data_IF_680557004623
#
_entry.id   IF_680557004623
#
_cell.length_a   1.000
_cell.length_b   1.000
_cell.length_c   1.000
_cell.angle_alpha   90.00
_cell.angle_beta   90.00
_cell.angle_gamma   90.00
#
_symmetry.space_group_name_H-M   'P 1'
#
loop_
_entity.id
_entity.type
_entity.pdbx_description
1 polymer ?
#
# COMPACT_ATOMS: atom_id res chain seq x y z
N UNK A 1 2.11 7.71 10.32
CA UNK A 1 2.55 6.53 9.96
C UNK A 1 2.12 6.49 8.12
N UNK A 2 2.94 5.73 7.55
CA UNK A 2 2.77 5.48 6.37
C UNK A 2 1.91 4.02 5.66
N UNK A 3 1.10 3.79 4.82
CA UNK A 3 0.64 3.11 4.58
C UNK A 3 0.94 2.45 3.30
N UNK A 4 0.80 1.73 2.38
CA UNK A 4 1.51 0.98 1.73
C UNK A 4 0.47 0.10 1.00
N UNK A 5 -0.08 0.19 -0.62
CA UNK A 5 -0.74 -1.00 -0.63
C UNK A 5 -0.40 -0.86 -2.28
N UNK A 6 -0.63 -2.47 -2.55
CA UNK A 6 0.10 -2.75 -3.81
C UNK A 6 -1.15 -2.88 -4.66
N UNK A 7 -0.92 -2.16 -6.08
CA UNK A 7 -2.08 -1.78 -6.76
C UNK A 7 -1.60 -2.55 -8.19
N UNK A 8 -1.18 -2.91 -8.77
CA UNK A 8 -0.75 -3.78 -9.93
C UNK A 8 0.55 -5.12 -9.52
N UNK A 9 -0.90 -6.01 -10.37
CA UNK A 9 -0.09 -7.25 -10.57
C UNK A 9 0.86 -7.35 -11.87
N UNK A 10 1.41 -8.23 -11.34
CA UNK A 10 2.46 -8.51 -12.73
C UNK A 10 3.86 -9.14 -12.43
N UNK A 11 4.82 -9.31 -13.04
CA UNK A 11 6.50 -10.24 -12.76
C UNK A 11 7.49 -8.95 -12.48
N UNK A 12 7.55 -8.42 -11.20
CA UNK A 12 8.50 -7.44 -11.31
C UNK A 12 9.94 -8.21 -11.49
N UNK A 13 10.75 -7.45 -11.80
CA UNK A 13 12.61 -7.38 -12.09
C UNK A 13 12.32 -8.31 -10.19
N UNK A 14 13.77 -8.74 -10.16
CA UNK A 14 13.87 -9.52 -8.90
C UNK A 14 14.37 -8.14 -7.88
N UNK A 15 14.87 -7.25 -7.93
CA UNK A 15 15.27 -6.49 -6.86
C UNK A 15 13.93 -5.60 -6.42
N UNK A 16 12.60 -5.49 -7.25
CA UNK A 16 11.40 -4.69 -7.22
C UNK A 16 10.59 -6.11 -6.24
N UNK A 17 10.43 -6.88 -6.98
CA UNK A 17 10.08 -8.82 -6.23
C UNK A 17 10.36 -8.50 -4.82
N UNK A 18 12.05 -8.77 -4.38
CA UNK A 18 12.40 -8.73 -2.92
C UNK A 18 11.75 -7.64 -2.05
N UNK A 19 11.54 -6.53 -2.39
CA UNK A 19 10.94 -5.56 -1.74
C UNK A 19 9.60 -5.80 -1.53
N UNK A 20 9.07 -5.81 -2.30
CA UNK A 20 7.52 -6.05 -2.05
C UNK A 20 7.23 -7.35 -1.36
N UNK A 21 8.38 -8.27 -1.17
CA UNK A 21 8.25 -9.82 -0.48
C UNK A 21 8.75 -9.48 1.37
N UNK A 22 9.49 -8.12 1.12
CA UNK A 22 10.10 -7.70 2.60
C UNK A 22 9.07 -6.51 3.08
N UNK A 23 8.46 -6.24 2.34
CA UNK A 23 7.06 -5.28 2.58
C UNK A 23 5.50 -5.65 3.11
N UNK A 24 6.00 -7.07 2.73
CA UNK A 24 4.53 -8.15 3.02
C UNK A 24 3.39 -8.06 1.48
N UNK A 25 4.30 -7.20 0.94
CA UNK A 25 2.97 -6.98 -0.18
C UNK A 25 2.48 -8.25 -1.63
N UNK A 26 2.77 -9.37 -1.57
CA UNK A 26 2.63 -10.41 -2.25
C UNK A 26 1.77 -10.63 -3.24
N UNK A 27 0.80 -9.49 -2.48
CA UNK A 27 -0.56 -10.10 -2.90
C UNK A 27 -1.52 -8.59 -3.43
N UNK A 28 -2.13 -8.21 -4.36
CA UNK A 28 -3.03 -6.83 -4.67
C UNK A 28 -3.80 -6.85 -3.42
N UNK A 29 -3.73 -5.41 -3.46
CA UNK A 29 -5.05 -5.11 -2.32
C UNK A 29 -4.69 -4.78 -0.99
N UNK A 30 -3.26 -5.39 -0.79
CA UNK A 30 -2.53 -5.69 -0.02
C UNK A 30 -1.84 -4.38 0.60
N UNK A 31 -2.71 -4.07 2.04
CA UNK A 31 -2.16 -2.91 2.85
C UNK A 31 -1.33 -3.32 3.97
N UNK A 32 0.09 -2.21 3.99
CA UNK A 32 1.26 -2.42 4.75
C UNK A 32 1.59 -1.41 5.18
N UNK A 33 1.28 -1.41 6.82
CA UNK A 33 1.99 -0.22 7.78
C UNK A 33 3.60 -0.27 7.85
N UNK A 34 3.99 0.74 7.90
CA UNK A 34 4.86 1.20 8.07
C UNK A 34 5.65 2.26 8.68
N UNK A 35 6.96 2.04 9.26
CA UNK A 35 7.44 3.61 9.85
C UNK A 35 8.19 4.37 9.03
N UNK A 36 7.42 6.05 9.29
CA UNK A 36 8.15 7.07 8.32
C UNK A 36 9.85 7.36 8.81
N UNK A 37 10.76 6.71 8.03
CA UNK A 37 12.35 6.75 7.84
C UNK A 37 12.85 6.84 6.74
N UNK A 38 13.95 7.14 6.52
CA UNK A 38 14.55 7.37 4.87
C UNK A 38 14.93 6.14 4.35
N UNK A 39 15.26 5.12 5.08
CA UNK A 39 15.60 3.44 4.87
C UNK A 39 14.26 2.99 4.21
N UNK A 40 13.08 3.18 4.44
CA UNK A 40 11.93 2.83 4.31
C UNK A 40 11.21 3.62 2.96
N UNK A 41 11.25 5.04 3.16
CA UNK A 41 11.23 5.65 1.55
C UNK A 41 12.51 5.25 0.43
N UNK A 42 13.20 4.88 0.48
CA UNK A 42 14.27 4.24 -0.06
C UNK A 42 13.41 2.99 -0.69
N UNK A 43 13.12 2.30 0.11
CA UNK A 43 12.42 1.21 -0.67
C UNK A 43 10.98 1.22 -1.31
N UNK A 44 10.36 2.62 -0.76
CA UNK A 44 9.23 2.72 -1.81
C UNK A 44 9.39 3.23 -3.15
N UNK A 45 10.32 4.01 -3.49
CA UNK A 45 11.16 4.47 -4.77
C UNK A 45 11.08 3.54 -5.23
N UNK A 46 11.85 2.69 -5.10
CA UNK A 46 11.97 1.40 -5.73
C UNK A 46 10.71 0.52 -6.33
N UNK A 47 10.13 0.23 -5.26
CA UNK A 47 9.15 -0.33 -5.88
C UNK A 47 7.68 0.14 -6.72
N UNK A 48 7.91 1.85 -6.47
CA UNK A 48 6.65 3.08 -6.61
C UNK A 48 5.69 2.30 -8.53
N UNK A 49 6.63 1.88 -8.95
CA UNK A 49 5.73 1.23 -10.13
C UNK A 49 4.63 0.27 -9.94
N UNK A 50 4.45 -0.33 -8.69
CA UNK A 50 3.79 -1.50 -8.14
C UNK A 50 2.95 -1.18 -7.33
N UNK A 51 2.57 -0.35 -6.62
CA UNK A 51 2.29 0.57 -4.93
C UNK A 51 1.86 2.15 -5.27
N UNK A 52 1.29 2.25 -4.02
CA UNK A 52 0.53 3.46 -3.67
C UNK A 52 0.88 3.66 -2.24
N UNK A 53 1.20 4.64 -2.12
CA UNK A 53 1.56 5.14 -0.45
C UNK A 53 1.72 6.48 0.14
N UNK A 54 1.47 6.33 1.16
CA UNK A 54 0.85 7.75 1.79
C UNK A 54 0.97 7.93 2.97
N UNK A 55 0.31 9.19 3.95
CA UNK A 55 -0.26 8.77 5.14
C UNK A 55 -1.35 8.60 5.14
N UNK A 56 -1.30 7.48 6.53
CA UNK A 56 -2.88 6.76 7.00
C UNK A 56 -3.22 7.48 8.64
N UNK A 57 -4.14 8.17 8.90
CA UNK A 57 -4.92 8.14 9.84
C UNK A 57 -5.01 6.75 10.55
N UNK A 58 -4.73 7.44 11.94
CA UNK A 58 -4.81 6.09 12.87
C UNK A 58 -6.27 5.80 13.09
N UNK A 59 -7.13 6.73 13.27
CA UNK A 59 -8.80 6.70 12.96
C UNK A 59 -8.92 5.12 11.90
N UNK A 60 -8.18 5.58 11.22
CA UNK A 60 -8.71 4.46 10.03
C UNK A 60 -7.91 2.96 10.13
N UNK A 61 -6.47 2.89 11.05
CA UNK A 61 -6.00 1.63 11.06
C UNK A 61 -6.70 1.31 11.77
N UNK A 62 -7.32 1.90 12.99
CA UNK A 62 -8.22 0.84 13.84
C UNK A 62 -9.44 0.62 13.57
N UNK A 63 -9.90 1.24 12.24
CA UNK A 63 -10.87 0.70 11.84
C UNK A 63 -10.51 -0.44 10.99
N UNK A 64 -9.38 -0.64 9.98
CA UNK A 64 -9.46 -1.84 9.36
C UNK A 64 -9.07 -2.92 10.46
N UNK A 65 -8.40 -2.70 11.45
CA UNK A 65 -7.87 -3.60 12.44
C UNK A 65 -9.16 -4.69 13.03
N UNK A 66 -10.16 -3.27 13.75
CA UNK A 66 -11.47 -3.91 13.53
C UNK A 66 -12.06 -5.18 12.73
N UNK A 67 -12.47 -4.72 11.29
CA UNK A 67 -12.73 -5.21 10.13
C UNK A 67 -11.97 -6.47 10.22
N UNK A 68 -10.45 -6.65 10.11
CA UNK A 68 -9.58 -7.34 9.59
C UNK A 68 -9.18 -8.10 10.35
N UNK A 69 -9.49 -8.00 11.46
CA UNK A 69 -8.69 -8.54 12.40
C UNK A 69 -7.06 -8.11 12.76
N UNK A 70 -6.35 -8.23 14.32
CA UNK A 70 -5.24 -8.03 14.57
C UNK A 70 -4.37 -8.94 13.74
N UNK A 71 -3.09 -8.22 13.85
CA UNK A 71 -1.98 -8.86 12.98
C UNK A 71 -0.81 -8.48 14.06
N UNK A 72 -0.22 -9.66 14.79
CA UNK A 72 0.74 -9.28 15.66
C UNK A 72 2.51 -9.51 14.62
N UNK A 73 2.32 -8.94 14.07
CA UNK A 73 3.48 -9.58 13.12
C UNK A 73 4.10 -7.95 13.27
N UNK A 74 5.79 -8.06 12.76
CA UNK A 74 6.45 -6.50 13.20
C UNK A 74 6.04 -5.74 12.30
N UNK A 75 6.00 -5.88 10.76
CA UNK A 75 4.45 -5.10 9.54
C UNK A 75 3.84 -5.64 9.87
N UNK A 76 2.77 -4.96 9.91
CA UNK A 76 1.17 -5.08 9.75
C UNK A 76 0.57 -5.08 8.93
N UNK A 77 0.12 -6.13 8.11
CA UNK A 77 -0.41 -6.02 6.94
C UNK A 77 -1.80 -6.45 6.37
N UNK A 78 -2.61 -6.24 6.19
CA UNK A 78 -4.52 -6.19 5.82
C UNK A 78 -4.62 -6.87 4.33
N UNK A 79 -5.39 -7.72 3.90
CA UNK A 79 -5.92 -7.93 2.40
C UNK A 79 -6.87 -7.13 2.60
N UNK A 80 -7.23 -5.81 1.94
CA UNK A 80 -8.64 -5.36 1.54
C UNK A 80 -8.86 -6.11 0.46
N UNK A 81 -10.35 -5.55 0.15
CA UNK A 81 -10.98 -5.61 -0.78
C UNK A 81 -10.90 -4.77 -2.22
N UNK A 82 -10.88 -5.09 -3.26
CA UNK A 82 -10.61 -4.34 -4.47
C UNK A 82 -11.91 -2.95 -4.17
N UNK A 83 -11.36 -1.76 -4.30
CA UNK A 83 -11.91 -0.30 -4.53
C UNK A 83 -13.12 -0.15 -4.96
N UNK A 84 -14.24 0.13 -4.66
CA UNK A 84 -15.63 -0.09 -4.79
C UNK A 84 -15.51 0.94 -6.05
N UNK A 85 -15.19 1.77 -6.09
CA UNK A 85 -15.14 2.81 -7.77
C UNK A 85 -13.74 2.19 -8.38
N UNK A 86 -12.89 1.27 -8.37
CA UNK A 86 -11.77 0.86 -8.66
C UNK A 86 -10.68 1.76 -9.16
N UNK A 87 -9.60 1.43 -9.27
CA UNK A 87 -7.79 2.37 -9.27
C UNK A 87 -8.46 3.23 -10.50
N UNK A 88 -7.58 4.28 -10.59
CA UNK A 88 -7.57 5.35 -11.74
C UNK A 88 -6.43 4.49 -12.54
N UNK A 89 -5.79 5.19 -13.61
CA UNK A 89 -5.38 4.30 -14.48
C UNK A 89 -4.07 3.76 -13.64
N UNK A 90 -3.46 2.38 -13.82
CA UNK A 90 -2.53 1.61 -13.06
C UNK A 90 -1.14 1.98 -13.74
N UNK A 91 -1.70 2.15 -15.24
CA UNK A 91 -0.02 2.79 -16.12
C UNK A 91 0.11 3.91 -15.78
N UNK A 92 -0.30 4.63 -15.01
CA UNK A 92 0.23 6.57 -14.66
C UNK A 92 0.42 6.81 -12.84
N UNK A 93 1.45 7.31 -13.09
CA UNK A 93 1.61 7.55 -11.69
C UNK A 93 0.52 8.87 -11.25
N UNK A 94 0.41 8.80 -9.70
CA UNK A 94 -0.76 9.72 -9.13
C UNK A 94 0.01 11.18 -9.54
N UNK A 95 -0.67 12.33 -9.65
CA UNK A 95 -2.20 12.34 -9.91
C UNK A 95 -3.07 11.83 -10.81
N UNK A 96 -2.52 11.58 -11.91
CA UNK A 96 -2.91 10.92 -13.29
C UNK A 96 -3.40 9.61 -13.44
N UNK A 97 -3.23 8.98 -12.07
CA UNK A 97 -3.26 7.23 -11.54
C UNK A 97 -2.81 7.06 -10.97
N UNK A 98 -2.79 5.66 -10.52
CA UNK A 98 -2.70 5.14 -8.87
C UNK A 98 -1.12 4.62 -8.68
N UNK A 99 -0.05 4.96 -9.15
CA UNK A 99 0.99 4.50 -8.48
C UNK A 99 1.87 5.83 -7.71
N UNK A 100 2.63 5.66 -7.30
CA UNK A 100 3.85 6.17 -6.26
C UNK A 100 2.99 7.14 -5.12
N UNK A 101 3.43 7.84 -5.09
CA UNK A 101 3.19 8.57 -3.35
C UNK A 101 1.93 9.50 -3.53
N UNK A 102 1.19 9.33 -2.66
CA UNK A 102 -0.34 10.46 -2.02
C UNK A 102 0.20 11.15 -1.40
N UNK A 103 -0.28 12.09 -1.03
CA UNK A 103 -0.82 13.16 0.32
C UNK A 103 -1.11 12.06 1.72
N UNK A 104 -2.71 11.75 1.14
CA UNK A 104 -3.20 11.09 1.74
C UNK A 104 -3.62 9.80 0.94
N UNK A 105 -3.85 8.55 2.14
CA UNK A 105 -4.05 6.94 1.45
C UNK A 105 -5.73 6.76 2.31
N UNK A 106 -6.31 7.41 2.87
CA UNK A 106 -7.57 7.65 3.78
C UNK A 106 -8.55 7.24 2.48
N UNK A 107 -8.87 8.48 1.48
CA UNK A 107 -9.48 7.66 0.55
C UNK A 107 -9.82 6.68 -0.19
N UNK A 108 -8.49 6.50 -0.31
CA UNK A 108 -8.51 4.94 -1.56
C UNK A 108 -8.80 3.53 -0.13
N UNK A 109 -8.29 4.22 0.75
CA UNK A 109 -8.86 2.61 1.75
C UNK A 109 -10.13 2.76 2.33
N UNK A 110 -10.51 3.88 2.40
CA UNK A 110 -11.96 4.16 3.00
C UNK A 110 -13.09 3.43 2.12
N UNK A 111 -12.65 2.88 0.58
CA UNK A 111 -13.21 2.42 -0.38
C UNK A 111 -12.64 1.07 -0.80
N UNK A 112 -11.68 0.55 0.36
CA UNK A 112 -11.68 -1.02 0.47
C UNK A 112 -11.78 -1.50 1.17
N UNK A 113 -12.58 -0.92 2.25
CA UNK A 113 -13.07 -1.83 3.38
C UNK A 113 -14.36 -1.87 3.63
#
# INVERSE_FOLDING_TARGET
>A
MIGVIRVRKGHPNPMIRKTLELLRLDKVNTLSLIQDNPRMKGMLIICQDYVTWGIISDELVTKVEEKKGKVETPIKFFHLRPPSKGYESLKLPYPKGSMGKRESLDELVKRMI
#
